data_IF_481924186399
#
_entry.id   IF_481924186399
#
_cell.length_a   1.000
_cell.length_b   1.000
_cell.length_c   1.000
_cell.angle_alpha   90.00
_cell.angle_beta   90.00
_cell.angle_gamma   90.00
#
_symmetry.space_group_name_H-M   'P 1'
#
loop_
_entity.id
_entity.type
_entity.pdbx_description
1 polymer ?
#
# COMPACT_ATOMS: atom_id res chain seq x y z
N UNK A 1 -26.47 -59.32 18.09
CA UNK A 1 -26.65 -58.57 18.65
C UNK A 1 -25.49 -57.30 18.57
N UNK A 2 -25.71 -56.46 17.84
CA UNK A 2 -24.41 -55.35 17.71
C UNK A 2 -25.09 -53.96 16.79
N UNK A 3 -25.78 -53.16 17.40
CA UNK A 3 -26.84 -51.75 17.05
C UNK A 3 -26.56 -50.53 17.65
N UNK A 4 -25.53 -50.45 18.75
CA UNK A 4 -25.90 -48.88 19.81
C UNK A 4 -24.62 -48.54 19.65
N UNK A 5 -23.51 -47.76 19.02
CA UNK A 5 -22.72 -46.26 19.12
C UNK A 5 -22.57 -45.52 17.94
N UNK A 6 -23.91 -45.18 17.21
CA UNK A 6 -23.48 -44.23 16.33
C UNK A 6 -24.20 -42.81 17.14
N UNK A 7 -24.91 -43.08 18.39
CA UNK A 7 -25.59 -41.67 18.87
C UNK A 7 -24.65 -40.92 19.36
N UNK A 8 -23.29 -41.10 20.01
CA UNK A 8 -22.67 -40.23 20.92
C UNK A 8 -21.65 -39.38 20.48
N UNK A 9 -21.65 -39.77 19.17
CA UNK A 9 -20.62 -38.71 17.87
C UNK A 9 -21.17 -37.60 17.71
N UNK A 10 -22.68 -38.08 17.92
CA UNK A 10 -23.56 -36.44 16.52
C UNK A 10 -23.68 -35.93 17.66
N UNK A 11 -24.36 -36.00 18.78
CA UNK A 11 -24.78 -35.23 19.72
C UNK A 11 -23.23 -34.03 20.30
N UNK A 12 -21.99 -34.82 20.34
CA UNK A 12 -20.44 -34.22 20.60
C UNK A 12 -20.70 -33.26 19.55
N UNK A 13 -20.66 -33.35 18.16
CA UNK A 13 -20.33 -32.59 16.96
C UNK A 13 -21.24 -31.15 16.90
N UNK A 14 -22.63 -31.66 17.39
CA UNK A 14 -24.16 -30.42 17.46
C UNK A 14 -23.29 -29.92 18.52
N UNK A 15 -22.89 -30.46 19.81
CA UNK A 15 -22.19 -29.07 20.54
C UNK A 15 -21.18 -28.19 20.79
N UNK A 16 -20.22 -28.80 20.19
CA UNK A 16 -19.01 -27.64 19.42
C UNK A 16 -19.53 -27.34 18.23
N UNK A 17 -20.33 -27.55 17.70
CA UNK A 17 -20.92 -26.66 16.40
C UNK A 17 -21.58 -25.11 17.17
N UNK A 18 -22.13 -25.16 18.22
CA UNK A 18 -23.25 -24.75 19.28
C UNK A 18 -22.30 -23.62 19.80
N UNK A 19 -21.54 -24.61 20.17
CA UNK A 19 -20.15 -23.72 21.09
C UNK A 19 -19.32 -22.75 20.02
N UNK A 20 -18.83 -22.94 18.84
CA UNK A 20 -18.84 -22.58 18.05
C UNK A 20 -19.47 -21.14 17.41
N UNK A 21 -20.70 -21.74 17.28
CA UNK A 21 -21.96 -20.33 16.79
C UNK A 21 -21.46 -19.37 17.58
N UNK A 22 -21.81 -19.55 18.93
CA UNK A 22 -21.79 -18.81 20.29
C UNK A 22 -20.35 -18.07 20.48
N UNK A 23 -19.18 -18.36 20.34
CA UNK A 23 -18.19 -18.06 20.40
C UNK A 23 -18.10 -16.81 19.59
N UNK A 24 -18.55 -16.90 17.85
CA UNK A 24 -18.09 -16.38 16.92
C UNK A 24 -19.47 -15.03 16.89
N UNK A 25 -20.66 -15.00 17.67
CA UNK A 25 -21.34 -14.53 17.93
C UNK A 25 -21.20 -13.28 18.60
N UNK A 26 -20.71 -14.05 19.91
CA UNK A 26 -19.94 -13.16 21.02
C UNK A 26 -18.46 -12.11 20.49
N UNK A 27 -17.74 -12.56 19.84
CA UNK A 27 -16.37 -12.20 18.96
C UNK A 27 -16.80 -11.26 18.07
N UNK A 28 -18.20 -11.37 17.21
CA UNK A 28 -18.43 -10.69 16.03
C UNK A 28 -19.11 -9.31 16.94
N UNK A 29 -20.08 -9.58 17.79
CA UNK A 29 -20.30 -8.79 19.16
C UNK A 29 -19.56 -7.68 19.41
N UNK A 30 -18.59 -8.18 20.22
CA UNK A 30 -17.15 -7.43 20.68
C UNK A 30 -16.90 -6.65 19.82
N UNK A 31 -16.56 -6.71 18.23
CA UNK A 31 -15.93 -6.20 17.01
C UNK A 31 -16.95 -4.85 16.89
N UNK A 32 -18.28 -5.18 17.00
CA UNK A 32 -18.84 -3.93 16.91
C UNK A 32 -19.22 -3.34 17.74
N UNK A 33 -18.76 -3.42 19.16
CA UNK A 33 -18.87 -2.67 20.47
C UNK A 33 -17.34 -1.33 20.33
N UNK A 34 -16.03 -2.33 19.71
CA UNK A 34 -14.92 -1.53 19.37
C UNK A 34 -15.04 -0.57 18.08
N UNK A 35 -15.37 -1.01 17.12
CA UNK A 35 -15.67 0.08 16.19
C UNK A 35 -16.79 1.24 16.38
N UNK A 36 -18.07 0.98 17.20
CA UNK A 36 -18.56 1.78 17.84
C UNK A 36 -18.27 3.07 18.51
N UNK A 37 -17.01 2.80 19.30
CA UNK A 37 -16.28 3.40 20.55
C UNK A 37 -14.87 4.22 19.17
N UNK A 38 -14.11 3.26 18.67
CA UNK A 38 -13.26 3.86 17.87
C UNK A 38 -14.26 4.80 16.72
N UNK A 39 -15.77 4.86 16.37
CA UNK A 39 -16.02 5.57 15.72
C UNK A 39 -16.21 6.86 16.54
N UNK A 40 -16.59 6.99 17.26
CA UNK A 40 -16.91 8.13 18.61
C UNK A 40 -15.66 8.60 18.71
N UNK A 41 -14.34 8.26 18.78
CA UNK A 41 -13.05 9.15 18.90
C UNK A 41 -13.13 9.51 17.65
N UNK A 42 -13.40 8.70 16.71
CA UNK A 42 -13.23 9.61 15.17
C UNK A 42 -14.05 10.83 15.17
N UNK A 43 -15.11 10.70 15.49
CA UNK A 43 -16.27 11.75 15.70
C UNK A 43 -15.87 13.13 16.24
N UNK A 44 -15.30 12.82 18.06
CA UNK A 44 -14.65 14.15 18.82
C UNK A 44 -13.56 13.85 18.41
N UNK A 45 -12.58 13.60 17.49
CA UNK A 45 -11.28 14.30 17.24
C UNK A 45 -11.94 15.25 15.86
N UNK A 46 -12.85 14.92 14.91
CA UNK A 46 -13.61 15.65 13.63
C UNK A 46 -13.91 16.92 14.21
N UNK A 47 -14.52 16.57 15.34
CA UNK A 47 -15.50 17.70 16.04
C UNK A 47 -14.01 18.97 16.72
N UNK A 48 -13.14 18.33 17.41
CA UNK A 48 -12.36 19.27 18.04
C UNK A 48 -11.09 19.56 16.46
N UNK A 49 -11.17 19.23 15.50
CA UNK A 49 -10.39 19.81 14.55
C UNK A 49 -11.07 20.93 14.31
N UNK A 50 -12.47 20.93 13.66
CA UNK A 50 -13.49 21.63 13.24
C UNK A 50 -13.37 23.08 14.29
N UNK A 51 -14.09 23.07 15.02
CA UNK A 51 -13.16 23.55 16.54
C UNK A 51 -11.89 24.59 16.40
N UNK A 52 -10.83 23.90 16.13
CA UNK A 52 -9.54 24.43 16.25
C UNK A 52 -9.44 25.44 14.61
N UNK A 53 -9.97 24.70 13.59
CA UNK A 53 -10.30 25.20 12.43
C UNK A 53 -10.71 26.75 12.72
N UNK A 54 -12.16 26.34 13.05
CA UNK A 54 -12.77 27.73 13.23
C UNK A 54 -12.46 28.81 14.13
N UNK A 55 -11.56 28.71 15.10
CA UNK A 55 -10.27 29.42 15.96
C UNK A 55 -9.23 29.86 15.24
N UNK A 56 -8.88 29.50 14.40
CA UNK A 56 -7.61 30.07 13.33
C UNK A 56 -8.01 30.58 12.38
N UNK A 57 -9.51 30.43 12.02
CA UNK A 57 -10.15 31.19 11.07
C UNK A 57 -10.83 32.31 11.51
N UNK A 58 -10.87 32.58 12.98
CA UNK A 58 -11.33 33.70 13.89
C UNK A 58 -10.29 34.61 14.04
N UNK A 59 -8.75 33.39 14.50
CA UNK A 59 -8.13 34.37 14.73
C UNK A 59 -7.00 34.86 13.60
N UNK A 60 -7.26 34.82 12.12
CA UNK A 60 -7.25 35.28 10.99
C UNK A 60 -7.83 36.68 10.47
N UNK A 61 -9.35 36.14 10.93
CA UNK A 61 -10.11 37.08 10.53
C UNK A 61 -10.45 38.64 11.53
N UNK A 62 -9.91 38.55 12.26
CA UNK A 62 -9.41 39.36 13.56
C UNK A 62 -8.27 39.36 13.55
N UNK A 63 -7.76 40.53 13.00
CA UNK A 63 -6.11 40.73 12.63
C UNK A 63 -5.54 41.01 14.21
N UNK A 64 -5.16 39.33 14.80
CA UNK A 64 -4.89 38.83 15.70
C UNK A 64 -2.93 39.53 15.90
N UNK A 65 -2.49 40.12 16.52
CA UNK A 65 -1.09 39.99 16.17
C UNK A 65 -0.27 39.03 16.52
N UNK A 66 0.97 38.71 15.96
CA UNK A 66 1.34 37.40 15.89
C UNK A 66 2.15 36.73 17.24
N UNK A 67 1.76 38.02 18.48
CA UNK A 67 2.39 37.46 19.58
C UNK A 67 1.11 37.16 20.26
N UNK A 68 -0.51 37.12 19.75
CA UNK A 68 -1.63 36.63 20.38
C UNK A 68 -1.82 34.95 19.77
N UNK A 69 -1.17 34.94 18.42
CA UNK A 69 -1.77 33.98 18.07
C UNK A 69 -0.25 33.16 18.81
N UNK A 70 0.72 33.74 18.81
CA UNK A 70 1.73 32.15 19.53
C UNK A 70 1.56 32.03 20.98
N UNK A 71 0.12 32.98 21.79
CA UNK A 71 -0.05 32.83 23.14
C UNK A 71 -1.09 31.65 22.93
N UNK A 72 -2.37 31.97 22.52
CA UNK A 72 -3.21 30.80 21.82
C UNK A 72 -2.59 29.14 21.73
N UNK A 73 -1.97 29.49 20.89
CA UNK A 73 -0.97 28.35 20.56
C UNK A 73 0.07 27.55 21.37
N UNK A 74 0.47 28.45 22.19
CA UNK A 74 1.10 27.94 23.64
C UNK A 74 -0.09 27.41 24.91
N UNK A 75 -0.95 27.75 24.75
CA UNK A 75 -2.12 27.14 26.06
C UNK A 75 -2.95 25.90 25.42
N UNK A 76 -2.87 26.11 23.96
CA UNK A 76 -4.01 25.38 23.47
C UNK A 76 -3.42 23.76 22.99
N UNK A 77 -1.96 23.80 23.18
CA UNK A 77 -1.06 22.27 22.37
C UNK A 77 -0.75 22.11 23.48
N UNK A 78 -1.17 20.99 23.90
CA UNK A 78 -0.62 20.17 25.00
C UNK A 78 0.78 19.51 25.44
N UNK A 79 1.55 19.59 25.98
CA UNK A 79 2.49 19.12 26.08
C UNK A 79 3.19 18.05 25.26
N UNK A 80 2.36 17.02 25.14
CA UNK A 80 2.53 15.83 24.72
C UNK A 80 3.04 16.26 23.34
N UNK A 81 1.75 16.98 22.39
CA UNK A 81 2.44 16.81 21.09
C UNK A 81 3.66 17.99 20.97
N UNK A 82 3.76 18.82 21.62
CA UNK A 82 5.44 19.98 21.37
C UNK A 82 6.44 18.32 21.33
N UNK A 83 6.40 17.70 22.30
CA UNK A 83 7.60 16.95 22.42
C UNK A 83 8.16 16.54 21.02
N UNK A 84 6.32 15.24 20.41
CA UNK A 84 6.08 15.00 18.91
C UNK A 84 6.75 15.99 17.93
N UNK A 85 6.55 16.81 18.03
CA UNK A 85 6.74 18.02 17.21
C UNK A 85 8.07 18.37 16.96
N UNK A 86 9.21 18.42 18.01
CA UNK A 86 10.32 18.39 18.35
C UNK A 86 11.12 17.41 17.87
N UNK A 87 10.62 16.45 18.34
CA UNK A 87 11.31 15.05 17.82
C UNK A 87 10.88 14.67 16.19
N UNK A 88 10.10 15.07 15.67
CA UNK A 88 9.64 14.99 14.00
C UNK A 88 10.80 16.28 13.72
N UNK A 89 10.91 17.30 14.13
CA UNK A 89 11.70 18.19 13.88
C UNK A 89 13.38 17.87 13.76
N UNK A 90 13.66 16.80 14.46
CA UNK A 90 15.30 16.42 14.10
C UNK A 90 15.39 15.55 13.14
N UNK A 91 14.44 14.50 13.27
CA UNK A 91 14.29 13.26 11.89
C UNK A 91 14.32 13.68 10.45
N UNK A 92 13.37 14.76 10.50
CA UNK A 92 13.63 15.89 9.07
C UNK A 92 15.15 16.40 8.64
N UNK A 93 15.48 16.90 9.83
CA UNK A 93 16.88 16.98 9.61
C UNK A 93 18.11 16.34 9.33
N UNK A 94 17.90 15.15 10.02
CA UNK A 94 18.75 13.91 9.48
C UNK A 94 18.83 13.02 8.29
N UNK A 95 17.18 13.44 7.96
CA UNK A 95 17.02 13.11 6.68
C UNK A 95 17.57 14.22 5.32
N UNK A 96 17.31 15.38 5.32
CA UNK A 96 18.18 16.21 4.77
C UNK A 96 20.03 16.42 4.53
N UNK A 97 20.36 15.54 5.42
CA UNK A 97 21.96 15.35 5.58
C UNK A 97 21.96 14.23 4.91
N UNK A 98 21.27 13.28 4.59
CA UNK A 98 21.87 11.88 4.32
C UNK A 98 21.21 11.83 2.37
N UNK A 99 20.80 12.96 2.00
CA UNK A 99 20.41 13.30 0.48
C UNK A 99 21.79 14.05 0.24
N UNK A 100 22.35 15.15 0.98
CA UNK A 100 23.24 15.88 0.65
C UNK A 100 24.06 15.21 0.54
N UNK A 101 24.48 13.75 0.63
CA UNK A 101 25.97 13.06 0.50
C UNK A 101 26.41 12.49 -0.74
N UNK A 102 24.65 12.36 -1.11
CA UNK A 102 24.61 10.99 -2.37
C UNK A 102 24.50 11.72 -4.05
N UNK A 103 25.00 13.05 -3.93
CA UNK A 103 25.08 13.81 -5.01
C UNK A 103 26.38 14.23 -5.63
N UNK A 104 27.50 12.78 -6.01
CA UNK A 104 28.70 13.47 -6.46
C UNK A 104 28.65 12.40 -7.60
N UNK A 105 29.51 13.01 -9.02
CA UNK A 105 29.95 12.05 -9.75
C UNK A 105 29.56 10.97 -11.28
N UNK A 106 29.31 11.98 -12.47
CA UNK A 106 29.51 10.79 -13.19
C UNK A 106 30.25 11.91 -14.28
N UNK A 107 30.89 11.97 -15.24
CA UNK A 107 31.76 12.84 -16.37
C UNK A 107 31.46 12.02 -17.10
N UNK A 108 31.17 12.71 -18.66
CA UNK A 108 31.63 12.77 -19.65
C UNK A 108 32.13 11.73 -21.18
N UNK A 109 31.81 11.56 -22.01
CA UNK A 109 32.73 11.32 -23.41
C UNK A 109 31.62 11.27 -24.32
N UNK A 110 32.51 12.24 -25.37
CA UNK A 110 32.46 12.48 -26.53
C UNK A 110 31.68 12.25 -28.08
N UNK A 111 31.78 13.31 -28.63
CA UNK A 111 31.40 13.45 -30.43
C UNK A 111 32.09 12.48 -31.50
N UNK A 112 30.92 12.36 -32.14
CA UNK A 112 31.74 12.26 -33.75
C UNK A 112 30.65 12.98 -34.43
N UNK A 113 30.78 13.83 -35.32
CA UNK A 113 29.98 14.57 -36.11
C UNK A 113 30.10 14.23 -37.79
N UNK A 114 28.92 13.74 -39.07
CA UNK A 114 28.92 13.51 -39.82
C UNK A 114 28.50 14.94 -40.64
N UNK A 115 29.07 15.02 -42.05
CA UNK A 115 29.23 16.28 -42.84
C UNK A 115 28.05 15.82 -43.82
N UNK A 116 27.46 16.53 -44.52
CA UNK A 116 26.87 16.04 -45.74
C UNK A 116 26.40 17.90 -46.23
N UNK A 117 27.33 17.98 -47.41
CA UNK A 117 26.93 19.11 -48.51
C UNK A 117 25.83 18.68 -48.90
N UNK A 118 25.05 19.45 -49.46
CA UNK A 118 24.64 19.68 -51.15
C UNK A 118 23.18 21.26 -50.74
N UNK A 119 23.32 22.17 -51.59
CA UNK A 119 22.78 22.64 -52.90
C UNK A 119 21.53 24.24 -52.49
N UNK A 120 21.81 25.31 -52.65
CA UNK A 120 20.71 26.44 -52.65
C UNK A 120 19.78 26.18 -53.38
N UNK A 121 18.36 26.53 -53.13
CA UNK A 121 17.18 26.92 -53.19
C UNK A 121 17.05 28.13 -52.75
N UNK A 122 16.39 29.56 -53.38
CA UNK A 122 15.71 30.49 -52.41
C UNK A 122 14.84 29.80 -52.63
N UNK A 123 13.83 30.11 -51.08
CA UNK A 123 12.23 29.73 -51.52
C UNK A 123 12.06 31.40 -50.75
N UNK A 124 11.07 31.68 -51.09
CA UNK A 124 10.42 32.67 -50.82
C UNK A 124 9.53 32.61 -50.39
N UNK A 125 9.67 32.26 -48.72
CA UNK A 125 8.63 31.67 -47.40
C UNK A 125 7.68 32.73 -47.48
N UNK A 126 6.51 32.08 -47.54
CA UNK A 126 4.92 32.47 -47.06
C UNK A 126 4.86 31.06 -45.85
N UNK A 127 5.05 31.68 -44.79
CA UNK A 127 4.49 31.14 -43.71
C UNK A 127 3.03 31.92 -43.17
N UNK A 128 1.76 30.96 -43.71
CA UNK A 128 0.90 31.16 -42.89
C UNK A 128 1.05 30.82 -41.43
N UNK A 129 1.11 32.04 -40.50
CA UNK A 129 0.90 31.77 -38.81
C UNK A 129 -0.57 31.41 -38.86
N UNK A 130 -0.36 30.09 -38.19
CA UNK A 130 -1.68 29.56 -37.32
C UNK A 130 -1.38 29.97 -35.84
N UNK A 131 -1.99 30.94 -35.71
CA UNK A 131 -1.19 31.61 -33.96
C UNK A 131 -2.55 30.50 -32.83
N UNK A 132 -1.50 29.22 -32.66
CA UNK A 132 -1.26 29.27 -31.35
C UNK A 132 -0.24 29.90 -30.29
N UNK A 133 -0.64 30.67 -28.96
CA UNK A 133 -0.35 31.79 -28.58
C UNK A 133 1.42 31.11 -28.30
N UNK A 134 1.85 31.31 -29.29
CA UNK A 134 4.05 31.43 -29.13
C UNK A 134 4.14 29.82 -28.97
N UNK A 135 3.63 28.56 -29.69
CA UNK A 135 3.95 27.36 -29.11
C UNK A 135 5.10 26.77 -30.46
N UNK A 136 6.09 25.86 -30.05
CA UNK A 136 6.68 25.06 -31.06
C UNK A 136 6.02 24.83 -32.38
N UNK A 137 6.04 25.19 -33.37
CA UNK A 137 5.53 24.53 -34.96
C UNK A 137 4.99 22.92 -34.66
N UNK A 138 4.62 22.26 -34.95
CA UNK A 138 3.91 21.21 -34.01
C UNK A 138 3.60 20.27 -36.13
N UNK A 139 3.18 20.84 -37.01
CA UNK A 139 3.37 20.31 -38.33
C UNK A 139 4.09 21.51 -39.54
N UNK A 140 4.83 20.94 -40.62
CA UNK A 140 5.02 21.53 -41.57
C UNK A 140 3.86 21.08 -43.54
N UNK A 141 4.05 22.08 -43.95
CA UNK A 141 3.85 22.35 -45.28
C UNK A 141 4.58 22.47 -45.92
N UNK A 142 4.82 21.94 -47.20
CA UNK A 142 5.81 22.60 -48.40
C UNK A 142 4.74 21.99 -49.81
N UNK A 143 4.58 23.39 -50.30
CA UNK A 143 4.34 23.23 -51.99
C UNK A 143 5.94 22.61 -52.95
N UNK A 144 6.07 21.25 -53.77
CA UNK A 144 7.55 21.41 -54.72
C UNK A 144 7.40 22.40 -55.86
N UNK A 145 8.07 21.94 -56.38
CA UNK A 145 8.37 22.53 -57.90
C UNK A 145 7.48 22.27 -58.52
N UNK A 146 6.60 21.25 -58.43
CA UNK A 146 5.65 20.89 -59.73
C UNK A 146 4.55 21.06 -59.07
N UNK A 147 4.22 21.85 -57.24
CA UNK A 147 2.60 22.42 -56.96
C UNK A 147 2.27 21.03 -56.29
N UNK A 148 2.79 19.84 -55.98
CA UNK A 148 2.56 19.29 -55.29
C UNK A 148 2.83 19.62 -53.71
N UNK A 149 1.63 19.35 -53.01
CA UNK A 149 1.26 19.81 -51.26
C UNK A 149 1.95 18.57 -50.36
N UNK A 150 2.84 18.63 -50.45
CA UNK A 150 3.71 17.97 -49.12
C UNK A 150 3.25 18.30 -47.55
N UNK A 151 3.25 17.27 -46.76
CA UNK A 151 2.83 17.82 -45.11
C UNK A 151 3.44 17.00 -44.46
N UNK A 152 3.94 17.06 -43.35
CA UNK A 152 4.29 16.10 -42.20
C UNK A 152 4.10 16.92 -40.54
N UNK A 153 5.23 15.95 -39.54
CA UNK A 153 4.56 16.64 -38.51
C UNK A 153 6.35 16.10 -37.81
N UNK A 154 6.38 17.74 -36.92
CA UNK A 154 7.84 17.53 -36.26
C UNK A 154 7.66 16.46 -35.28
N UNK A 155 8.93 16.15 -34.88
CA UNK A 155 8.86 15.24 -33.88
C UNK A 155 8.74 15.88 -32.30
N UNK A 156 7.62 16.02 -31.43
CA UNK A 156 7.71 16.20 -30.56
C UNK A 156 7.49 15.06 -29.02
N UNK A 157 8.19 15.81 -27.98
CA UNK A 157 8.57 14.80 -26.83
C UNK A 157 7.27 15.17 -25.75
N UNK A 158 6.28 14.35 -25.68
CA UNK A 158 5.35 14.69 -24.45
C UNK A 158 5.72 14.13 -23.11
N UNK A 159 6.14 15.13 -22.30
CA UNK A 159 6.58 15.00 -21.19
C UNK A 159 5.51 15.21 -19.98
N UNK A 160 4.99 14.42 -18.92
CA UNK A 160 3.90 13.93 -18.15
C UNK A 160 4.87 14.14 -16.51
N UNK A 161 4.53 14.65 -15.56
CA UNK A 161 4.92 14.93 -14.27
C UNK A 161 3.77 14.96 -13.32
N UNK A 162 3.45 13.59 -13.04
CA UNK A 162 2.92 13.50 -11.63
C UNK A 162 3.14 13.64 -10.55
N UNK A 163 2.54 14.50 -9.81
CA UNK A 163 3.09 15.13 -8.22
C UNK A 163 1.68 14.12 -7.66
N UNK A 164 1.97 13.38 -6.47
CA UNK A 164 1.05 12.88 -5.59
C UNK A 164 1.05 13.57 -4.23
N UNK A 165 0.66 14.20 -3.52
CA UNK A 165 0.06 14.25 -2.13
C UNK A 165 -0.47 13.76 -1.16
N UNK A 166 -0.01 13.04 0.04
CA UNK A 166 -0.85 12.20 0.54
C UNK A 166 -1.91 13.34 1.66
N UNK A 167 -3.04 13.28 1.84
CA UNK A 167 -3.89 14.36 2.04
C UNK A 167 -3.91 14.14 4.00
N UNK A 168 -3.43 14.96 4.85
CA UNK A 168 -3.23 14.70 6.21
C UNK A 168 -4.90 14.29 6.75
N UNK A 169 -5.56 14.99 6.10
CA UNK A 169 -7.31 14.75 6.72
C UNK A 169 -7.98 13.36 6.18
N UNK A 170 -7.69 12.66 5.16
CA UNK A 170 -8.44 11.72 4.57
C UNK A 170 -7.61 10.82 4.08
N UNK A 171 -7.68 9.62 4.08
CA UNK A 171 -7.11 8.14 3.55
C UNK A 171 -7.22 8.39 1.80
N UNK A 172 -6.14 9.49 1.11
CA UNK A 172 -6.16 9.72 -0.02
C UNK A 172 -5.15 10.90 -0.42
N UNK A 173 -5.24 10.86 -1.99
CA UNK A 173 -3.98 11.40 -2.62
C UNK A 173 -4.86 12.71 -3.42
N UNK A 174 -3.54 14.35 -2.74
CA UNK A 174 -4.05 14.76 -4.20
C UNK A 174 -3.03 14.63 -5.49
N UNK A 175 -3.84 14.42 -6.58
CA UNK A 175 -2.86 14.25 -7.96
C UNK A 175 -2.55 15.66 -8.79
N UNK A 176 -1.64 15.94 -9.12
CA UNK A 176 -0.82 17.27 -9.66
C UNK A 176 -0.70 16.36 -11.14
N UNK A 177 -1.05 17.18 -12.21
CA UNK A 177 -0.58 16.52 -13.19
C UNK A 177 -0.29 17.79 -14.11
N UNK A 178 1.45 17.76 -14.31
CA UNK A 178 2.14 18.82 -15.39
C UNK A 178 2.13 18.28 -16.51
N UNK A 179 1.82 18.74 -18.16
CA UNK A 179 1.86 17.86 -19.34
C UNK A 179 2.85 19.45 -19.91
N UNK A 180 3.90 18.91 -20.70
CA UNK A 180 4.06 19.71 -21.59
C UNK A 180 5.16 19.32 -22.58
N UNK A 181 5.21 20.36 -23.75
CA UNK A 181 5.80 19.74 -24.94
C UNK A 181 7.12 20.15 -25.17
N UNK A 182 8.43 18.79 -25.77
CA UNK A 182 9.93 19.78 -25.87
C UNK A 182 9.77 19.06 -27.36
N UNK A 183 10.91 19.74 -28.06
CA UNK A 183 10.71 20.01 -29.62
C UNK A 183 12.43 19.44 -29.92
N UNK A 184 13.08 18.66 -30.07
CA UNK A 184 14.47 18.08 -30.20
C UNK A 184 14.72 19.04 -31.49
N UNK A 185 14.29 19.20 -32.41
CA UNK A 185 13.95 19.56 -33.81
C UNK A 185 14.24 20.99 -33.83
N UNK A 186 13.60 21.87 -32.94
CA UNK A 186 14.05 23.17 -32.88
C UNK A 186 14.79 23.44 -31.78
N UNK A 187 15.79 24.15 -31.90
CA UNK A 187 17.30 25.01 -31.20
C UNK A 187 16.01 25.90 -29.63
N UNK A 188 15.54 26.62 -30.10
CA UNK A 188 14.89 27.18 -29.45
C UNK A 188 13.56 26.66 -28.08
N UNK A 189 13.30 25.58 -28.62
CA UNK A 189 12.17 24.63 -28.23
C UNK A 189 12.94 23.13 -27.90
N UNK A 190 14.32 23.00 -27.51
CA UNK A 190 14.73 21.64 -27.30
C UNK A 190 14.76 21.83 -25.34
N UNK A 191 15.18 22.62 -24.75
CA UNK A 191 14.65 22.48 -23.61
C UNK A 191 13.86 24.18 -23.30
N UNK A 192 13.05 24.62 -23.79
CA UNK A 192 11.74 25.33 -23.09
C UNK A 192 10.61 24.52 -23.46
N UNK A 193 9.96 23.94 -22.03
CA UNK A 193 8.64 23.33 -21.95
C UNK A 193 7.42 24.41 -22.14
N UNK A 194 6.70 23.62 -23.25
CA UNK A 194 5.54 24.53 -23.82
C UNK A 194 4.50 24.09 -22.65
N UNK A 195 3.84 24.64 -22.00
CA UNK A 195 3.03 23.66 -21.13
C UNK A 195 1.45 23.46 -22.03
N UNK A 196 0.75 22.18 -22.03
CA UNK A 196 -0.23 21.69 -22.49
C UNK A 196 -1.30 22.05 -21.36
N UNK A 197 -1.85 22.73 -21.03
CA UNK A 197 -3.78 22.90 -20.27
C UNK A 197 -3.91 21.21 -20.30
N UNK A 198 -4.25 21.06 -19.20
CA UNK A 198 -5.19 19.58 -19.36
C UNK A 198 -6.31 19.94 -18.60
N UNK A 199 -7.21 19.58 -19.76
CA UNK A 199 -8.87 20.18 -19.41
C UNK A 199 -9.44 18.93 -17.99
N UNK A 200 -9.09 18.13 -18.29
CA UNK A 200 -9.07 16.61 -17.03
C UNK A 200 -8.06 15.61 -17.10
N UNK A 201 -8.05 15.18 -15.87
CA UNK A 201 -6.72 13.79 -16.02
C UNK A 201 -7.99 12.96 -14.80
N UNK A 202 -7.89 11.69 -14.97
CA UNK A 202 -8.25 10.81 -14.40
C UNK A 202 -7.01 9.60 -13.88
N UNK A 203 -7.23 9.23 -12.82
CA UNK A 203 -6.01 8.85 -12.26
C UNK A 203 -6.84 7.49 -11.91
N UNK A 204 -6.17 6.48 -12.50
CA UNK A 204 -6.80 5.02 -12.36
C UNK A 204 -5.61 4.23 -11.20
N UNK A 205 -5.85 4.27 -10.02
CA UNK A 205 -5.03 3.42 -8.98
C UNK A 205 -5.24 1.67 -9.89
N UNK A 206 -4.38 1.07 -10.62
CA UNK A 206 -4.53 0.11 -11.11
C UNK A 206 -3.51 -0.76 -9.71
N UNK A 207 -4.12 -1.49 -9.29
CA UNK A 207 -3.33 -2.39 -8.23
C UNK A 207 -2.31 -3.29 -9.12
N UNK A 208 -1.00 -2.89 -9.29
CA UNK A 208 0.47 -3.80 -9.70
C UNK A 208 0.03 -4.95 -9.40
N UNK A 209 -0.13 -5.81 -10.39
CA UNK A 209 -0.21 -7.32 -9.68
C UNK A 209 1.08 -7.39 -9.64
N UNK A 210 1.77 -7.46 -8.92
CA UNK A 210 3.42 -7.62 -8.84
C UNK A 210 3.11 -9.51 -8.71
N UNK A 211 4.24 -9.50 -9.72
CA UNK A 211 4.40 -11.40 -9.76
C UNK A 211 4.34 -11.84 -8.45
N UNK A 212 3.86 -12.70 -8.56
CA UNK A 212 4.26 -13.65 -6.75
C UNK A 212 5.83 -14.02 -6.57
N UNK A 213 6.37 -13.71 -5.69
CA UNK A 213 7.37 -14.16 -5.80
C UNK A 213 7.43 -15.59 -4.06
N UNK A 214 8.65 -15.97 -4.06
CA UNK A 214 8.86 -17.02 -3.13
C UNK A 214 10.12 -16.14 -2.59
N UNK A 215 9.78 -15.98 -0.60
CA UNK A 215 10.58 -15.75 0.35
C UNK A 215 11.21 -16.89 1.05
N UNK A 216 12.22 -17.17 0.66
CA UNK A 216 13.05 -18.44 1.38
C UNK A 216 13.21 -17.68 2.96
N UNK A 217 13.35 -16.92 3.59
CA UNK A 217 13.85 -16.10 4.53
C UNK A 217 12.25 -15.15 5.44
N UNK A 218 11.35 -15.35 6.17
CA UNK A 218 10.27 -14.57 6.05
C UNK A 218 9.71 -14.72 7.75
N UNK A 219 10.52 -14.48 8.69
CA UNK A 219 9.94 -15.15 10.08
C UNK A 219 8.33 -14.16 10.30
N UNK A 220 7.58 -14.69 10.49
CA UNK A 220 5.91 -14.32 10.79
C UNK A 220 5.54 -15.34 12.11
N UNK A 221 4.95 -14.46 12.84
CA UNK A 221 4.37 -15.37 14.42
C UNK A 221 3.25 -15.20 14.20
N UNK A 222 1.92 -15.89 14.82
CA UNK A 222 0.93 -16.28 14.81
C UNK A 222 0.42 -17.19 15.80
N UNK A 223 -0.74 -16.80 16.58
CA UNK A 223 -1.75 -17.95 17.34
C UNK A 223 -2.68 -18.62 16.31
N UNK A 224 -2.40 -19.44 16.99
CA UNK A 224 -3.70 -20.57 16.18
C UNK A 224 -4.37 -21.41 17.22
N UNK A 225 -5.40 -22.12 16.97
CA UNK A 225 -6.53 -22.96 17.28
C UNK A 225 -5.85 -23.85 16.51
N UNK A 226 -6.14 -25.27 17.46
CA UNK A 226 -5.29 -26.46 16.66
C UNK A 226 -6.48 -27.85 17.06
N UNK A 227 -7.29 -28.55 16.16
CA UNK A 227 -7.89 -29.36 16.22
C UNK A 227 -6.84 -30.47 16.30
N UNK A 228 -6.59 -31.47 16.96
CA UNK A 228 -6.12 -33.05 17.17
C UNK A 228 -7.23 -34.00 16.45
N UNK A 229 -6.58 -34.55 15.02
CA UNK A 229 -7.49 -35.27 14.82
C UNK A 229 -7.12 -36.97 14.93
N UNK A 230 -5.70 -37.09 15.57
CA UNK A 230 -5.49 -38.47 16.16
C UNK A 230 -6.10 -39.33 17.05
N UNK A 231 -7.03 -40.18 16.52
CA UNK A 231 -8.19 -40.60 17.48
C UNK A 231 -10.09 -39.92 17.20
N UNK A 232 -10.56 -39.90 16.00
CA UNK A 232 -11.96 -39.71 16.05
C UNK A 232 -12.61 -39.85 16.85
N UNK A 233 -12.44 -40.78 17.64
CA UNK A 233 -13.32 -40.58 18.83
C UNK A 233 -13.11 -39.58 19.82
N UNK A 234 -12.41 -38.70 20.11
CA UNK A 234 -12.33 -37.59 20.86
C UNK A 234 -11.51 -36.61 20.41
N UNK A 235 -12.29 -35.24 19.34
CA UNK A 235 -11.86 -34.38 19.30
C UNK A 235 -11.01 -33.23 20.21
N UNK A 236 -10.01 -32.82 20.19
CA UNK A 236 -9.48 -32.28 21.02
C UNK A 236 -9.28 -30.66 20.80
N UNK A 237 -9.62 -29.85 21.36
CA UNK A 237 -9.35 -27.89 21.12
C UNK A 237 -8.39 -27.55 21.61
N UNK A 238 -6.89 -26.97 21.08
CA UNK A 238 -5.88 -26.45 21.55
C UNK A 238 -6.04 -25.02 20.80
N UNK A 239 -4.49 -24.24 21.52
CA UNK A 239 -4.16 -23.27 21.31
C UNK A 239 -2.59 -23.34 20.91
N UNK A 240 -2.15 -22.64 20.44
CA UNK A 240 -0.98 -22.92 19.87
C UNK A 240 -0.13 -21.32 19.61
N UNK A 241 0.72 -21.19 19.50
CA UNK A 241 1.86 -19.56 18.94
C UNK A 241 2.63 -20.35 17.99
N UNK A 242 2.75 -19.70 16.96
CA UNK A 242 3.60 -20.51 16.15
C UNK A 242 4.25 -19.38 15.22
N UNK A 243 6.10 -20.01 14.16
CA UNK A 243 6.38 -19.40 13.69
C UNK A 243 6.36 -19.62 12.26
N UNK A 244 6.06 -19.32 11.55
CA UNK A 244 6.23 -19.58 9.65
C UNK A 244 7.62 -18.85 9.31
N UNK A 245 8.46 -19.55 8.23
CA UNK A 245 9.65 -19.19 8.23
C UNK A 245 10.03 -18.98 6.79
N UNK A 246 8.59 -19.42 6.04
CA UNK A 246 9.42 -19.28 4.59
C UNK A 246 7.10 -18.80 3.90
N UNK A 247 7.64 -17.76 3.11
CA UNK A 247 6.29 -17.59 2.29
C UNK A 247 6.32 -16.89 0.53
N UNK A 248 4.57 -17.22 0.15
CA UNK A 248 4.63 -17.16 -1.31
C UNK A 248 3.92 -16.30 -1.40
N UNK A 249 3.82 -15.09 -1.95
CA UNK A 249 2.87 -13.97 -2.07
C UNK A 249 3.01 -12.95 -2.97
N UNK A 250 2.63 -12.01 -3.29
CA UNK A 250 2.32 -10.58 -3.94
C UNK A 250 3.37 -9.59 -3.02
N UNK A 251 3.45 -9.64 -1.77
CA UNK A 251 4.24 -9.35 -0.80
C UNK A 251 4.65 -9.89 0.49
N UNK A 252 5.40 -9.41 1.03
CA UNK A 252 5.53 -9.88 2.48
C UNK A 252 4.64 -10.12 3.88
N UNK A 253 3.66 -9.07 3.25
CA UNK A 253 2.77 -8.52 3.92
C UNK A 253 1.44 -9.65 3.12
N UNK A 254 1.27 -9.47 2.06
CA UNK A 254 -0.04 -10.33 1.47
C UNK A 254 0.28 -11.65 0.88
N UNK A 255 0.50 -12.56 1.67
CA UNK A 255 1.18 -13.68 1.61
C UNK A 255 -0.12 -14.58 0.95
N UNK A 256 0.04 -15.88 0.25
CA UNK A 256 -0.30 -16.63 0.12
C UNK A 256 -0.69 -18.14 0.95
N UNK A 257 0.71 -18.23 0.76
CA UNK A 257 0.99 -19.36 1.44
C UNK A 257 2.32 -19.08 2.17
N UNK A 258 2.40 -20.17 3.43
CA UNK A 258 3.53 -19.84 4.14
C UNK A 258 4.12 -21.31 4.25
N UNK A 259 5.45 -21.19 4.20
CA UNK A 259 5.54 -22.68 4.98
C UNK A 259 6.92 -23.20 6.27
N UNK A 260 6.76 -24.31 6.65
CA UNK A 260 7.62 -24.45 7.81
C UNK A 260 7.49 -23.82 8.75
N UNK A 261 5.99 -24.28 9.40
CA UNK A 261 5.60 -23.47 10.63
C UNK A 261 6.25 -24.51 12.04
N UNK A 262 6.72 -23.66 12.83
CA UNK A 262 6.87 -24.38 13.98
C UNK A 262 5.60 -23.91 15.01
N UNK A 263 5.12 -24.64 16.10
CA UNK A 263 4.18 -23.87 17.03
C UNK A 263 4.71 -24.53 18.14
N UNK A 264 4.44 -24.08 19.03
CA UNK A 264 3.76 -24.71 20.62
C UNK A 264 2.87 -24.22 21.07
N UNK A 265 2.10 -25.00 21.74
CA UNK A 265 0.66 -24.95 22.27
C UNK A 265 0.19 -25.79 23.36
N UNK A 266 -1.06 -25.76 23.82
CA UNK A 266 -1.26 -26.82 24.35
C UNK A 266 -2.74 -27.17 24.06
N UNK A 267 -3.25 -28.36 24.17
CA UNK A 267 -4.22 -29.60 23.94
C UNK A 267 -4.85 -29.63 25.31
N UNK A 268 -6.03 -29.20 26.21
CA UNK A 268 -5.97 -29.46 28.00
C UNK A 268 -5.11 -29.51 28.46
N UNK A 269 -4.20 -30.18 29.52
CA UNK A 269 -3.78 -30.04 30.63
C UNK A 269 -2.04 -30.22 29.75
N UNK A 270 -2.17 -30.55 28.25
CA UNK A 270 -0.71 -31.15 27.36
C UNK A 270 0.05 -30.48 26.65
N UNK A 271 0.95 -30.21 27.13
CA UNK A 271 1.95 -28.79 26.09
C UNK A 271 2.45 -30.27 24.97
N UNK A 272 2.44 -29.62 23.90
CA UNK A 272 2.70 -29.95 22.56
C UNK A 272 3.91 -29.02 21.60
N UNK A 273 4.75 -29.20 20.65
CA UNK A 273 5.55 -28.98 19.96
C UNK A 273 4.64 -29.09 18.45
N UNK A 274 4.21 -28.64 17.69
CA UNK A 274 3.57 -28.74 16.05
C UNK A 274 4.94 -28.36 15.07
N UNK A 275 4.65 -29.14 13.94
CA UNK A 275 5.50 -28.59 12.70
C UNK A 275 3.44 -28.73 11.61
N UNK A 276 4.17 -27.34 11.04
CA UNK A 276 3.20 -27.49 9.32
C UNK A 276 4.15 -26.88 8.51
N UNK A 277 4.05 -28.34 7.20
CA UNK A 277 4.79 -28.07 6.14
C UNK A 277 4.51 -26.52 5.58
N UNK A 278 3.15 -26.37 5.35
CA UNK A 278 2.48 -25.44 4.60
C UNK A 278 1.15 -25.24 5.30
N UNK A 279 0.87 -23.71 5.41
CA UNK A 279 -0.33 -23.17 5.69
C UNK A 279 -1.06 -22.21 4.55
N UNK A 280 -2.42 -22.26 4.19
CA UNK A 280 -2.87 -21.41 3.49
C UNK A 280 -3.84 -20.49 3.72
N UNK A 281 -3.71 -19.20 3.31
CA UNK A 281 -4.38 -18.18 3.71
C UNK A 281 -5.30 -17.68 3.29
N UNK A 282 -7.00 -18.78 3.94
CA UNK A 282 -8.32 -18.34 3.44
C UNK A 282 -8.75 -17.22 3.79
N UNK A 283 -8.48 -16.48 4.77
CA UNK A 283 -8.38 -14.99 4.83
C UNK A 283 -8.42 -14.29 3.46
N UNK A 284 -7.98 -14.31 2.68
CA UNK A 284 -7.79 -13.54 1.13
C UNK A 284 -9.06 -13.53 0.51
N UNK A 285 -10.27 -14.57 0.92
CA UNK A 285 -11.52 -14.74 0.36
C UNK A 285 -12.80 -14.65 1.33
N UNK A 286 -12.35 -13.89 2.49
CA UNK A 286 -13.07 -13.23 3.74
C UNK A 286 -13.29 -12.18 3.38
N UNK A 287 -14.48 -11.51 3.52
CA UNK A 287 -14.22 -9.66 3.47
C UNK A 287 -13.79 -9.42 4.85
N UNK A 288 -13.80 -9.91 6.01
CA UNK A 288 -13.57 -9.18 7.28
C UNK A 288 -12.00 -10.10 7.77
N UNK A 289 -11.51 -10.36 7.31
CA UNK A 289 -10.21 -11.08 8.25
C UNK A 289 -9.33 -11.61 6.94
N UNK A 290 -8.20 -10.63 6.44
CA UNK A 290 -7.32 -11.45 5.67
C UNK A 290 -6.43 -12.03 5.97
N UNK A 291 -6.03 -12.25 6.91
CA UNK A 291 -4.91 -13.12 7.83
C UNK A 291 -5.16 -14.27 8.38
N UNK A 292 -6.25 -15.08 8.07
CA UNK A 292 -6.69 -16.38 8.34
C UNK A 292 -6.26 -17.58 7.57
N UNK A 293 -5.49 -18.32 8.39
CA UNK A 293 -4.52 -19.19 7.78
C UNK A 293 -4.95 -20.64 7.83
N UNK A 294 -5.30 -21.37 7.12
CA UNK A 294 -5.42 -22.53 7.28
C UNK A 294 -3.84 -23.67 6.92
N UNK A 295 -4.30 -24.72 8.29
CA UNK A 295 -3.03 -25.66 7.75
C UNK A 295 -3.12 -26.54 8.97
N UNK A 296 -1.88 -28.01 8.32
CA UNK A 296 -2.47 -29.47 8.45
C UNK A 296 -0.49 -29.90 9.18
N UNK A 297 -0.61 -30.38 9.96
CA UNK A 297 0.72 -30.79 10.06
C UNK A 297 0.57 -32.27 11.35
N UNK A 298 1.56 -32.34 11.78
CA UNK A 298 2.24 -33.43 13.26
C UNK A 298 2.46 -32.54 14.38
N UNK A 299 1.81 -32.96 15.24
CA UNK A 299 2.27 -32.68 16.95
C UNK A 299 2.55 -33.48 17.23
N UNK A 300 3.86 -32.91 18.67
CA UNK A 300 4.46 -34.50 19.78
C UNK A 300 4.29 -34.02 20.73
N UNK A 301 3.40 -34.33 21.57
CA UNK A 301 3.15 -34.35 23.10
C UNK A 301 4.40 -34.78 23.29
N UNK A 302 4.48 -33.42 24.46
CA UNK A 302 5.56 -33.98 25.24
C UNK A 302 6.00 -34.74 26.61
N UNK A 303 5.19 -34.93 27.46
CA UNK A 303 4.28 -36.03 28.51
C UNK A 303 4.63 -37.52 27.58
N UNK A 304 3.98 -37.62 26.54
CA UNK A 304 4.24 -39.42 25.96
C UNK A 304 4.29 -40.09 24.80
N UNK A 305 5.88 -38.71 24.18
CA UNK A 305 6.37 -38.91 23.49
C UNK A 305 5.63 -39.29 21.79
N UNK A 306 4.39 -39.53 21.72
CA UNK A 306 3.06 -39.32 20.47
C UNK A 306 3.80 -38.83 19.85
N UNK A 307 2.99 -39.04 18.46
CA UNK A 307 2.90 -38.49 16.96
C UNK A 307 2.01 -38.39 16.91
N UNK A 308 1.08 -37.16 16.49
CA UNK A 308 -0.49 -36.85 16.17
C UNK A 308 -0.29 -35.94 14.66
N UNK A 309 -1.62 -36.11 13.77
CA UNK A 309 -1.93 -35.68 12.91
C UNK A 309 -2.74 -34.42 13.73
N UNK A 310 -2.74 -33.29 13.25
CA UNK A 310 -3.73 -32.25 13.66
C UNK A 310 -4.26 -31.16 12.47
N UNK A 311 -4.72 -30.84 12.39
CA UNK A 311 -5.62 -29.11 11.81
C UNK A 311 -5.64 -27.86 12.37
N UNK A 312 -5.57 -26.82 12.12
CA UNK A 312 -5.11 -25.73 12.90
C UNK A 312 -5.59 -24.60 11.76
N UNK A 313 -6.20 -23.50 12.65
CA UNK A 313 -6.23 -21.83 11.98
C UNK A 313 -5.61 -21.15 12.55
N UNK A 314 -5.26 -20.12 12.51
CA UNK A 314 -4.14 -19.14 12.67
C UNK A 314 -4.72 -17.77 12.32
N UNK A 315 -4.37 -16.99 12.96
CA UNK A 315 -3.90 -14.99 12.25
C UNK A 315 -2.50 -14.56 13.21
N UNK A 316 -2.35 -13.94 12.49
CA UNK A 316 -1.18 -13.12 12.57
C UNK A 316 -1.62 -11.83 13.44
N UNK A 317 -0.52 -11.56 14.12
CA UNK A 317 0.37 -10.42 15.47
C UNK A 317 0.12 -9.50 14.31
#
# INVERSE_FOLDING_TARGET
MLKVSFSISSTILIALLIGLFVMLYFWVGGLKHQNTRLQQEIEEGQRGYLELKENIARAESKMVSKGELKRMLREAVDPAIRELINKNRETVKLISKVEGSLRGSVEELQLEPVVVEKEKYQVKQFSSRISLPEGPPIAWWRVDSQGLAMQGLYQMKFNVKTTLTEQKSKKGYNVYNELWLTSPEFEEWKDRPYPIPIDRAEVRWVPIKRAKSFYSFLPKMDIGLEANLAGLEKPALGFSIGASLMGYGQSEDDLEWRFLRLSAGAVGDKVNLGFAPVSWNIGKHLPLVSDLWLYSGIIRELKTNGWRYFVGLSTIF
#
